data_IF_788086669898
#
_entry.id   IF_788086669898
#
_cell.length_a   1.000
_cell.length_b   1.000
_cell.length_c   1.000
_cell.angle_alpha   90.00
_cell.angle_beta   90.00
_cell.angle_gamma   90.00
#
_symmetry.space_group_name_H-M   'P 1'
#
loop_
_entity.id
_entity.type
_entity.pdbx_description
1 polymer ?
#
# COMPACT_ATOMS: atom_id res chain seq x y z
N UNK A 1 -1.97 12.17 12.48
CA UNK A 1 -0.71 11.76 13.53
C UNK A 1 0.39 12.09 12.59
N UNK A 2 1.53 11.76 13.71
CA UNK A 2 3.26 11.46 13.27
C UNK A 2 3.16 10.03 12.93
N UNK A 3 4.01 9.75 12.54
CA UNK A 3 4.70 8.81 12.24
C UNK A 3 5.11 7.87 13.27
N UNK A 4 5.10 8.68 14.21
CA UNK A 4 5.61 7.59 15.59
C UNK A 4 4.23 7.15 15.99
N UNK A 5 2.92 7.48 15.45
CA UNK A 5 1.43 7.22 15.78
C UNK A 5 1.52 7.51 17.25
N UNK A 6 1.65 9.35 17.33
CA UNK A 6 1.44 9.89 18.57
C UNK A 6 0.05 10.44 18.12
N UNK A 7 -0.80 10.67 19.15
CA UNK A 7 -1.63 11.61 19.08
C UNK A 7 -1.38 13.27 19.06
N UNK A 8 -2.61 13.60 19.19
CA UNK A 8 -2.25 15.27 19.69
C UNK A 8 -2.19 15.54 21.15
N UNK A 9 -2.82 14.47 21.83
CA UNK A 9 -2.91 14.04 23.54
C UNK A 9 -1.59 13.37 23.65
N UNK A 10 -0.56 14.00 24.76
CA UNK A 10 0.77 13.37 25.20
C UNK A 10 0.26 11.44 26.06
N UNK A 11 1.10 10.70 25.41
CA UNK A 11 1.05 9.16 25.78
C UNK A 11 -0.43 8.92 25.25
N UNK A 12 -1.11 9.23 24.41
CA UNK A 12 -2.29 8.45 23.39
C UNK A 12 -1.67 8.14 22.09
N UNK A 13 -1.78 6.72 21.48
CA UNK A 13 -1.26 6.48 20.29
C UNK A 13 -2.50 5.79 19.48
N UNK A 14 -1.98 5.94 18.29
CA UNK A 14 -3.72 5.32 17.68
C UNK A 14 -2.82 4.75 16.53
N UNK A 15 -3.48 3.21 16.15
CA UNK A 15 -3.21 2.28 14.79
C UNK A 15 -4.46 1.55 14.81
N UNK A 16 -4.42 1.28 13.08
CA UNK A 16 -5.71 1.06 12.78
C UNK A 16 -6.50 1.75 11.96
N UNK A 17 -7.62 1.03 11.71
CA UNK A 17 -9.04 2.21 10.66
C UNK A 17 -9.17 3.72 10.83
N UNK A 18 -8.91 3.58 12.57
CA UNK A 18 -8.90 4.54 12.71
C UNK A 18 -8.01 6.05 12.48
N UNK A 19 -6.90 5.75 12.39
CA UNK A 19 -5.53 6.51 12.07
C UNK A 19 -5.42 6.99 11.14
N UNK A 20 -4.92 8.30 10.90
CA UNK A 20 -4.32 8.85 9.44
C UNK A 20 -3.07 9.61 10.00
N UNK A 21 -2.03 8.42 9.47
CA UNK A 21 -0.35 8.28 9.38
C UNK A 21 0.27 9.54 8.31
N UNK A 22 0.57 10.57 8.95
CA UNK A 22 1.10 11.50 7.95
C UNK A 22 0.44 11.78 6.52
N UNK A 23 -1.02 12.14 6.93
CA UNK A 23 -2.18 11.79 5.68
C UNK A 23 -2.57 10.62 4.91
N UNK A 24 -2.10 9.90 5.52
CA UNK A 24 -2.52 8.43 4.65
C UNK A 24 -3.62 7.43 5.82
N UNK A 25 -4.73 7.44 5.29
CA UNK A 25 -5.63 6.70 5.59
C UNK A 25 -5.54 5.40 4.80
N UNK A 26 -5.15 4.03 5.72
CA UNK A 26 -5.22 2.57 4.49
C UNK A 26 -5.83 1.87 5.57
N UNK A 27 -7.14 1.23 5.02
CA UNK A 27 -8.43 0.55 5.82
C UNK A 27 -8.30 -0.63 5.74
N UNK A 28 -7.14 -1.41 5.67
CA UNK A 28 -6.78 -2.71 5.72
C UNK A 28 -5.37 -3.54 6.23
N UNK A 29 -5.22 -5.11 6.42
CA UNK A 29 -3.99 -5.19 7.36
C UNK A 29 -2.61 -4.94 7.66
N UNK A 30 -2.44 -4.95 6.21
CA UNK A 30 -1.09 -4.73 5.94
C UNK A 30 -0.51 -3.37 6.80
N UNK A 31 -0.66 -2.38 6.42
CA UNK A 31 0.06 -1.38 7.20
C UNK A 31 -0.75 -0.91 8.93
N UNK A 32 -1.71 -1.73 9.09
CA UNK A 32 -2.25 -2.48 10.19
C UNK A 32 -0.73 -2.94 11.08
N UNK A 33 -0.54 -3.79 10.62
CA UNK A 33 0.76 -4.46 11.08
C UNK A 33 1.99 -3.90 10.94
N UNK A 34 2.31 -2.67 10.17
CA UNK A 34 3.46 -2.31 10.06
C UNK A 34 3.17 -1.17 11.08
N UNK A 35 2.11 -0.35 11.36
CA UNK A 35 2.26 0.11 12.68
C UNK A 35 2.11 -0.49 13.93
N UNK A 36 1.35 -1.69 14.22
CA UNK A 36 1.98 -2.57 15.52
C UNK A 36 3.27 -2.67 15.84
N UNK A 37 4.18 -3.17 14.67
CA UNK A 37 5.30 -3.14 14.95
C UNK A 37 6.47 -1.59 15.47
N UNK A 38 5.82 -0.91 14.63
CA UNK A 38 6.54 0.37 14.74
C UNK A 38 6.15 0.87 16.47
N UNK A 39 5.06 0.96 16.80
CA UNK A 39 4.48 1.47 17.97
C UNK A 39 5.04 0.28 18.84
N UNK A 40 5.18 -0.85 18.73
CA UNK A 40 5.53 -1.94 20.09
C UNK A 40 7.20 -1.42 20.30
N UNK A 41 7.91 -0.87 19.10
CA UNK A 41 9.26 -0.76 19.47
C UNK A 41 9.07 0.77 20.22
N UNK A 42 8.50 1.56 19.78
CA UNK A 42 8.24 3.10 20.60
C UNK A 42 7.88 2.48 21.91
N UNK A 43 7.00 2.14 22.31
CA UNK A 43 6.65 1.65 23.67
C UNK A 43 7.64 0.85 24.70
N UNK A 44 7.98 0.02 23.66
CA UNK A 44 9.57 -0.74 24.76
C UNK A 44 10.68 0.53 24.72
N UNK A 45 10.54 1.67 24.73
CA UNK A 45 11.81 2.87 24.82
C UNK A 45 12.80 3.32 23.46
N UNK A 46 12.27 2.37 22.49
CA UNK A 46 12.92 3.11 21.17
C UNK A 46 12.04 3.60 20.20
N UNK A 47 11.92 5.16 20.45
CA UNK A 47 11.17 5.74 19.31
C UNK A 47 11.27 5.27 17.83
N UNK A 48 10.61 4.77 16.85
CA UNK A 48 10.37 3.89 15.50
C UNK A 48 9.24 4.69 14.80
N UNK A 49 9.56 5.00 13.78
CA UNK A 49 8.19 5.81 12.45
C UNK A 49 8.65 4.48 11.60
N UNK A 50 6.28 4.39 11.40
CA UNK A 50 6.24 3.67 10.59
C UNK A 50 6.75 4.25 9.11
N UNK A 51 7.12 2.95 8.24
CA UNK A 51 6.89 3.36 6.99
C UNK A 51 5.92 1.84 6.48
N UNK A 52 5.83 2.53 5.21
CA UNK A 52 5.01 1.99 4.25
C UNK A 52 5.55 1.78 2.42
N UNK A 53 6.06 0.46 3.00
CA UNK A 53 6.64 -0.03 1.32
C UNK A 53 5.31 0.02 0.61
N UNK A 54 5.13 -1.12 -0.98
CA UNK A 54 4.27 -1.57 -1.78
C UNK A 54 3.43 -2.15 -0.60
N UNK A 55 1.69 -1.59 -0.55
CA UNK A 55 0.78 -2.55 0.12
C UNK A 55 0.20 -2.76 -0.46
N UNK A 56 0.00 -3.51 -2.05
CA UNK A 56 -1.10 -3.90 -3.08
C UNK A 56 -2.12 -4.94 -2.14
N UNK A 57 -3.69 -4.88 -2.64
CA UNK A 57 -4.83 -4.86 -1.64
C UNK A 57 -4.79 -5.82 -2.63
N UNK A 58 -5.39 -7.17 -1.58
CA UNK A 58 -5.83 -8.70 -2.52
C UNK A 58 -7.27 -8.77 -2.00
N UNK A 59 -8.06 -8.98 -2.97
CA UNK A 59 -9.49 -8.56 -3.20
C UNK A 59 -9.54 -10.33 -3.25
N UNK A 60 -10.35 -10.88 -2.13
CA UNK A 60 -11.19 -11.99 -1.42
C UNK A 60 -12.18 -12.58 -2.38
N UNK A 61 -11.70 -12.64 -3.80
CA UNK A 61 -13.14 -13.26 -4.78
C UNK A 61 -12.85 -14.45 -5.24
N UNK A 62 -13.94 -15.89 -5.13
CA UNK A 62 -12.98 -16.47 -5.60
C UNK A 62 -13.68 -17.44 -6.71
N UNK A 63 -14.31 -16.87 -7.86
CA UNK A 63 -14.75 -16.54 -9.01
C UNK A 63 -13.55 -15.96 -9.38
N UNK A 64 -12.73 -15.05 -9.22
CA UNK A 64 -11.55 -14.34 -10.29
C UNK A 64 -10.64 -13.24 -9.32
N UNK A 65 -9.32 -13.89 -8.50
CA UNK A 65 -8.75 -13.38 -8.11
C UNK A 65 -8.28 -12.06 -8.81
N UNK A 66 -8.09 -10.89 -7.91
CA UNK A 66 -7.84 -9.98 -8.09
C UNK A 66 -6.49 -9.08 -7.26
N UNK A 67 -6.16 -8.57 -7.42
CA UNK A 67 -4.89 -7.46 -6.90
C UNK A 67 -4.53 -6.34 -7.65
N UNK A 68 -4.89 -5.16 -6.47
CA UNK A 68 -4.75 -3.61 -6.44
C UNK A 68 -3.81 -3.20 -6.45
N UNK A 69 -2.50 -2.06 -6.81
CA UNK A 69 -2.24 -1.32 -5.97
C UNK A 69 -2.47 0.03 -6.70
N UNK A 70 -3.16 0.83 -5.98
CA UNK A 70 -3.45 2.12 -6.54
C UNK A 70 -2.09 2.96 -6.48
N UNK A 71 -1.65 3.80 -7.66
CA UNK A 71 -1.06 4.82 -7.82
C UNK A 71 -1.08 5.66 -6.57
N UNK A 72 -0.24 6.08 -6.38
CA UNK A 72 -0.15 7.64 -5.21
C UNK A 72 -1.06 8.61 -5.15
N UNK A 73 -2.04 9.04 -4.70
CA UNK A 73 -2.61 10.53 -5.00
C UNK A 73 -1.92 11.69 -5.97
N UNK A 74 -2.85 11.86 -6.94
CA UNK A 74 -2.08 13.14 -7.51
C UNK A 74 -1.04 12.67 -8.59
N UNK A 75 -0.58 11.61 -8.68
CA UNK A 75 0.34 11.25 -9.41
C UNK A 75 -0.15 10.66 -11.00
N UNK A 76 0.82 11.12 -11.67
CA UNK A 76 0.36 11.84 -13.43
C UNK A 76 0.91 10.25 -14.03
N UNK A 77 0.12 9.42 -14.85
CA UNK A 77 0.23 8.22 -14.96
C UNK A 77 -0.54 7.55 -16.53
N UNK A 78 -0.13 6.96 -17.01
CA UNK A 78 -0.81 6.85 -18.50
C UNK A 78 -1.19 5.11 -17.95
N UNK A 79 -2.43 4.59 -17.89
CA UNK A 79 -2.67 3.31 -17.75
C UNK A 79 -2.95 2.48 -19.46
N UNK A 80 -1.72 1.36 -19.22
CA UNK A 80 -1.98 0.47 -20.36
C UNK A 80 -2.61 -1.27 -19.74
N UNK A 81 -3.21 -1.67 -20.48
CA UNK A 81 -3.88 -3.06 -20.25
C UNK A 81 -3.45 -4.12 -21.39
N UNK A 82 -3.51 -5.18 -20.64
CA UNK A 82 -2.85 -6.22 -21.84
C UNK A 82 -3.42 -7.66 -20.93
N UNK A 83 -3.58 -8.80 -21.89
CA UNK A 83 -4.42 -9.88 -21.71
C UNK A 83 -5.38 -10.16 -22.08
N UNK A 84 -6.14 -11.31 -21.82
CA UNK A 84 -7.01 -11.81 -22.44
C UNK A 84 -8.28 -12.54 -21.35
N UNK A 85 -9.51 -12.54 -21.62
CA UNK A 85 -10.44 -13.34 -20.73
C UNK A 85 -10.86 -12.32 -19.52
N UNK A 86 -10.29 -13.42 -18.42
CA UNK A 86 -10.12 -12.83 -17.14
C UNK A 86 -8.83 -12.67 -16.70
N UNK A 87 -7.86 -13.08 -17.54
CA UNK A 87 -6.79 -12.81 -17.02
C UNK A 87 -6.26 -11.64 -18.07
N UNK A 88 -6.17 -10.28 -17.16
CA UNK A 88 -5.92 -8.95 -17.42
C UNK A 88 -5.00 -8.51 -16.33
N UNK A 89 -3.96 -8.08 -17.31
CA UNK A 89 -2.73 -6.86 -16.12
C UNK A 89 -3.05 -5.09 -16.73
N UNK A 90 -3.21 -4.45 -15.98
CA UNK A 90 -3.56 -2.97 -16.04
C UNK A 90 -2.03 -2.49 -15.26
N UNK A 91 -0.98 -1.83 -16.05
CA UNK A 91 -0.33 -0.70 -15.24
C UNK A 91 -0.67 0.64 -15.57
N UNK A 92 -0.06 1.30 -14.20
CA UNK A 92 0.17 3.03 -14.46
C UNK A 92 1.49 2.97 -14.54
N UNK A 93 1.81 3.99 -15.76
CA UNK A 93 3.30 4.57 -15.52
C UNK A 93 3.13 5.86 -15.99
N UNK A 94 4.54 6.65 -15.17
CA UNK A 94 4.35 7.82 -15.69
C UNK A 94 5.55 8.92 -16.65
N UNK A 95 5.64 9.62 -17.00
CA UNK A 95 6.25 9.90 -18.53
C UNK A 95 8.08 9.26 -18.55
N UNK A 96 8.27 8.87 -17.11
CA UNK A 96 9.75 8.34 -16.86
C UNK A 96 10.05 6.90 -17.16
N UNK A 97 8.35 6.62 -17.86
CA UNK A 97 8.68 4.78 -17.27
C UNK A 97 8.44 4.31 -16.03
N UNK A 98 8.53 4.98 -14.92
CA UNK A 98 8.28 4.10 -13.51
C UNK A 98 6.60 3.65 -13.36
N UNK A 99 6.76 2.44 -12.67
CA UNK A 99 5.34 2.31 -12.20
C UNK A 99 4.78 2.56 -11.29
N UNK A 100 3.63 3.49 -11.21
CA UNK A 100 3.18 4.20 -10.33
C UNK A 100 2.27 3.24 -9.56
N UNK A 101 1.54 2.17 -10.67
CA UNK A 101 0.11 1.35 -9.77
C UNK A 101 -0.20 0.37 -10.82
N UNK A 102 -0.88 -0.58 -10.53
CA UNK A 102 -1.31 -1.71 -11.47
C UNK A 102 -2.69 -2.70 -10.21
N UNK A 103 -3.59 -3.01 -11.64
CA UNK A 103 -4.57 -4.17 -11.31
C UNK A 103 -4.29 -5.36 -12.50
N UNK A 104 -4.33 -6.47 -11.22
CA UNK A 104 -4.06 -7.60 -11.54
C UNK A 104 -5.54 -8.78 -11.80
N UNK A 105 -5.57 -9.22 -12.46
CA UNK A 105 -6.97 -10.43 -12.69
C UNK A 105 -6.42 -11.63 -12.89
N UNK A 106 -7.22 -12.45 -12.70
CA UNK A 106 -7.26 -13.92 -13.26
C UNK A 106 -5.67 -14.53 -12.72
N UNK A 107 -4.85 -15.42 -14.21
CA UNK A 107 -3.44 -15.74 -13.99
C UNK A 107 -2.94 -14.61 -13.72
N UNK A 108 -2.75 -13.59 -14.07
CA UNK A 108 -1.93 -12.50 -13.95
C UNK A 108 -1.71 -11.70 -12.33
N UNK A 109 -2.04 -12.16 -11.44
CA UNK A 109 -1.94 -11.85 -10.58
C UNK A 109 -0.73 -12.94 -9.69
N UNK A 110 -0.23 -13.47 -10.54
CA UNK A 110 0.99 -14.31 -10.37
C UNK A 110 2.67 -13.14 -10.23
N UNK A 111 1.63 -11.90 -11.24
CA UNK A 111 3.37 -10.76 -11.68
C UNK A 111 3.74 -10.46 -10.31
N UNK A 112 2.47 -10.30 -9.74
CA UNK A 112 2.19 -9.22 -8.04
C UNK A 112 3.62 -9.09 -7.86
N UNK A 113 4.82 -9.84 -7.52
CA UNK A 113 5.63 -10.14 -6.64
C UNK A 113 6.86 -9.02 -7.24
N UNK A 114 7.10 -9.33 -8.62
CA UNK A 114 8.15 -8.68 -9.69
C UNK A 114 7.43 -7.09 -9.92
N UNK A 115 6.58 -7.00 -10.00
CA UNK A 115 5.72 -5.47 -10.28
C UNK A 115 5.99 -5.05 -8.67
N UNK A 116 5.64 -5.67 -7.49
CA UNK A 116 5.85 -4.56 -6.13
C UNK A 116 7.22 -3.97 -5.83
N UNK A 117 8.38 -4.77 -6.65
CA UNK A 117 9.55 -4.43 -6.45
C UNK A 117 9.78 -3.40 -7.24
N UNK A 118 8.99 -2.89 -8.32
CA UNK A 118 9.41 -1.50 -9.20
C UNK A 118 8.62 -0.32 -8.91
N UNK A 119 7.51 -0.94 -7.46
CA UNK A 119 6.48 -0.10 -7.20
C UNK A 119 7.55 1.56 -6.09
N UNK A 120 7.21 2.68 -6.10
CA UNK A 120 7.69 3.40 -4.49
C UNK A 120 6.67 3.02 -3.58
N UNK A 121 7.29 3.70 -2.21
CA UNK A 121 7.05 3.34 -0.92
C UNK A 121 5.93 4.06 -1.33
N UNK A 122 4.73 3.95 -0.34
CA UNK A 122 3.85 4.93 0.03
C UNK A 122 4.14 5.57 1.34
N UNK A 123 5.03 5.54 1.74
CA UNK A 123 5.76 6.36 2.95
C UNK A 123 6.95 5.72 3.77
N UNK A 124 7.96 6.63 3.24
CA UNK A 124 9.10 6.11 3.03
C UNK A 124 10.09 6.53 4.20
#
# INVERSE_FOLDING_TARGET
MDRELKTSHANIYALGDCAEVDGLNLLYVMPLMSCARALAQTLAGKPTAVSYGPMPITVKTPVCPLVVSPPPRGAEGVWTAEGQGADIKVLCRNAEGQLLGYALTGAAVMEKLALNKELPALLA
#
